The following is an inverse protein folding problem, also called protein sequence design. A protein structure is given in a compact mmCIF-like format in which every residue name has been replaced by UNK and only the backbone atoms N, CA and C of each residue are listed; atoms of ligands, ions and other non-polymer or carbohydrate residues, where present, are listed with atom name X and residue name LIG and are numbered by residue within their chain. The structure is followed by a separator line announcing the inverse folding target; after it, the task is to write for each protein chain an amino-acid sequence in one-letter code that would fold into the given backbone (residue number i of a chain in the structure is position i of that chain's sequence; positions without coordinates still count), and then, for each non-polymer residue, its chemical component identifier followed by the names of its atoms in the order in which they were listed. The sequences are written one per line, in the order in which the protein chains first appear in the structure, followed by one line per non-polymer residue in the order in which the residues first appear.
data_IF_145991285447
#
_entry.id   IF_145991285447
#
_cell.length_a   1.000
_cell.length_b   1.000
_cell.length_c   1.000
_cell.angle_alpha   90.00
_cell.angle_beta   90.00
_cell.angle_gamma   90.00
#
_symmetry.space_group_name_H-M   'P 1'
#
loop_
_entity.id
_entity.type
_entity.pdbx_description
1 polymer ?
#
# COMPACT_ATOMS: atom_id res chain seq x y z
N UNK A 1 -26.22 4.48 5.82
CA UNK A 1 -24.76 5.05 4.95
C UNK A 1 -25.20 5.27 3.51
N UNK A 2 -26.18 5.79 2.77
CA UNK A 2 -26.39 6.63 1.42
C UNK A 2 -25.96 8.15 1.65
N UNK A 3 -26.10 8.51 2.64
CA UNK A 3 -25.64 10.05 3.06
C UNK A 3 -24.57 10.98 2.71
N UNK A 4 -23.43 10.01 3.53
CA UNK A 4 -21.95 10.18 3.37
C UNK A 4 -21.18 10.57 2.34
N UNK A 5 -21.77 10.33 0.90
CA UNK A 5 -20.99 10.46 0.02
C UNK A 5 -21.49 11.49 -1.07
N UNK A 6 -22.49 11.83 -0.42
CA UNK A 6 -22.66 13.21 -1.69
C UNK A 6 -21.63 14.55 -1.08
N UNK A 7 -21.09 14.88 -0.55
CA UNK A 7 -20.28 15.61 -0.74
C UNK A 7 -18.91 15.76 -1.66
N UNK A 8 -18.97 14.49 -1.83
CA UNK A 8 -17.84 14.14 -2.67
C UNK A 8 -17.84 14.16 -4.50
N UNK A 9 -18.53 14.55 -5.16
CA UNK A 9 -18.88 14.87 -6.08
C UNK A 9 -17.64 14.81 -7.10
N UNK A 10 -16.33 16.16 -6.71
CA UNK A 10 -15.24 15.79 -7.36
C UNK A 10 -14.07 14.94 -6.99
N UNK A 11 -14.11 13.83 -6.28
CA UNK A 11 -12.74 13.37 -5.67
C UNK A 11 -12.32 12.52 -6.76
N UNK A 12 -11.13 12.72 -6.47
CA UNK A 12 -10.28 11.82 -7.76
C UNK A 12 -9.72 10.90 -6.82
N UNK A 13 -9.58 9.31 -7.64
CA UNK A 13 -9.00 7.98 -7.00
C UNK A 13 -7.50 8.65 -6.62
N UNK A 14 -6.48 8.26 -6.11
CA UNK A 14 -5.09 8.09 -5.91
C UNK A 14 -4.75 7.72 -6.74
N UNK A 15 -4.91 6.67 -7.80
CA UNK A 15 -4.75 5.84 -9.29
C UNK A 15 -5.20 6.83 -10.16
N UNK A 16 -5.23 8.34 -10.22
CA UNK A 16 -5.85 8.75 -11.16
C UNK A 16 -4.99 9.75 -11.31
N UNK A 17 -4.41 10.12 -10.15
CA UNK A 17 -3.50 11.21 -9.56
C UNK A 17 -1.67 10.50 -9.76
N UNK A 18 -1.72 9.30 -9.96
CA UNK A 18 -0.61 8.49 -9.49
C UNK A 18 0.25 8.66 -11.43
N UNK A 19 -1.31 8.33 -12.33
CA UNK A 19 -1.28 8.13 -13.18
C UNK A 19 -1.23 8.96 -14.79
N UNK A 20 -1.86 10.28 -13.85
CA UNK A 20 -2.73 10.78 -15.08
C UNK A 20 -2.49 12.42 -14.79
N UNK A 21 -1.86 12.57 -13.58
CA UNK A 21 -1.99 14.67 -13.50
C UNK A 21 -0.33 14.27 -13.20
N UNK A 22 0.59 13.97 -13.31
CA UNK A 22 1.96 14.05 -12.98
C UNK A 22 2.34 15.46 -11.87
N UNK A 23 1.25 16.04 -11.20
CA UNK A 23 1.56 17.09 -10.22
C UNK A 23 1.68 17.58 -9.14
N UNK A 24 2.43 15.94 -8.53
CA UNK A 24 2.75 15.82 -6.90
C UNK A 24 3.71 15.95 -7.38
N UNK A 25 4.24 16.58 -6.20
CA UNK A 25 6.06 16.60 -5.71
C UNK A 25 5.92 15.91 -4.60
N UNK A 26 7.29 15.06 -4.09
CA UNK A 26 7.24 14.15 -3.60
C UNK A 26 6.90 14.35 -2.50
N UNK A 27 6.81 15.78 -1.21
CA UNK A 27 6.69 16.16 0.06
C UNK A 27 5.05 15.69 0.27
N UNK A 28 4.02 15.66 -1.15
CA UNK A 28 2.90 15.59 -1.13
C UNK A 28 2.44 14.06 -0.98
N UNK A 29 3.04 13.53 -1.87
CA UNK A 29 3.09 11.72 -1.85
C UNK A 29 3.38 11.12 -0.34
N UNK A 30 4.08 11.55 0.20
CA UNK A 30 4.29 11.34 1.84
C UNK A 30 3.12 11.95 2.84
N UNK A 31 3.03 12.96 2.18
CA UNK A 31 1.69 13.45 3.05
C UNK A 31 0.16 12.67 2.69
N UNK A 32 -0.01 12.64 1.72
CA UNK A 32 -1.35 11.42 0.96
C UNK A 32 -0.61 9.68 1.93
N UNK A 33 0.74 9.05 2.21
CA UNK A 33 0.54 8.40 2.53
C UNK A 33 0.20 8.39 4.39
N UNK A 34 0.94 9.31 4.59
CA UNK A 34 0.75 9.72 6.18
C UNK A 34 -0.38 9.44 6.41
N UNK A 35 -1.29 10.31 5.78
CA UNK A 35 -3.20 10.74 5.67
C UNK A 35 -3.41 9.18 5.64
N UNK A 36 -3.39 8.00 4.84
CA UNK A 36 -3.05 6.30 4.55
C UNK A 36 -3.62 5.82 5.51
N UNK A 37 -2.12 5.88 6.03
CA UNK A 37 -1.36 5.37 7.54
C UNK A 37 -2.15 6.09 8.37
N UNK A 38 -2.93 7.15 9.53
CA UNK A 38 -3.80 7.62 9.86
C UNK A 38 -5.10 7.04 10.12
N UNK A 39 -5.27 7.17 8.68
CA UNK A 39 -7.03 6.30 8.29
C UNK A 39 -7.13 5.02 8.45
N UNK A 40 -5.65 3.77 8.27
CA UNK A 40 -5.63 2.55 8.40
C UNK A 40 -5.82 2.19 10.48
N UNK A 41 -4.81 3.04 10.45
CA UNK A 41 -4.76 2.84 12.54
C UNK A 41 -5.81 3.33 12.77
N UNK A 42 -6.99 4.36 12.16
CA UNK A 42 -8.35 4.32 12.91
C UNK A 42 -9.36 3.05 12.52
N UNK A 43 -9.06 2.70 11.59
CA UNK A 43 -9.53 1.32 11.41
C UNK A 43 -9.25 0.67 12.02
N UNK A 44 -8.21 0.43 12.75
CA UNK A 44 -7.72 -1.14 13.04
C UNK A 44 -7.99 -0.65 14.87
N UNK A 45 -7.54 0.53 15.20
CA UNK A 45 -7.57 0.62 17.01
C UNK A 45 -8.33 1.67 16.64
N UNK A 46 -9.05 2.92 16.31
CA UNK A 46 -9.80 3.89 16.61
C UNK A 46 -11.64 3.62 16.56
N UNK A 47 -11.74 2.55 16.00
CA UNK A 47 -12.93 2.02 15.83
C UNK A 47 -13.15 0.76 17.36
N UNK A 48 -14.59 0.91 17.28
CA UNK A 48 -14.84 0.29 18.90
C UNK A 48 -14.91 -1.30 18.74
N UNK A 49 -15.11 -1.65 17.20
CA UNK A 49 -14.39 -3.02 16.62
C UNK A 49 -13.61 -2.86 15.98
N UNK A 50 -12.59 -3.38 16.00
CA UNK A 50 -11.25 -3.57 14.63
C UNK A 50 -11.86 -3.86 13.04
N UNK A 51 -12.04 -3.13 12.28
CA UNK A 51 -11.94 -2.64 11.20
C UNK A 51 -10.96 -3.57 10.12
N UNK A 52 -11.06 -4.46 9.63
CA UNK A 52 -10.09 -4.93 8.33
C UNK A 52 -10.22 -4.86 6.96
N UNK A 53 -9.69 -4.36 6.08
CA UNK A 53 -10.17 -3.71 4.99
C UNK A 53 -10.17 -4.93 3.66
N UNK A 54 -9.08 -5.49 3.84
CA UNK A 54 -8.62 -6.55 2.68
C UNK A 54 -8.65 -5.70 1.63
N UNK A 55 -8.82 -4.65 1.00
CA UNK A 55 -8.51 -3.86 -0.20
C UNK A 55 -7.85 -2.27 -0.27
N UNK A 56 -6.53 -2.57 0.42
CA UNK A 56 -6.30 -1.37 0.40
C UNK A 56 -5.39 -1.26 -0.76
N UNK A 57 -5.34 -0.24 -1.58
CA UNK A 57 -5.60 -0.38 -2.80
C UNK A 57 -5.80 1.16 -3.63
N UNK A 58 -4.46 1.98 -4.51
CA UNK A 58 -4.61 3.17 -4.64
C UNK A 58 -6.19 3.79 -5.47
N UNK A 59 -6.66 2.41 -6.07
CA UNK A 59 -8.34 3.01 -6.58
C UNK A 59 -9.44 3.07 -5.57
N UNK A 60 -8.98 2.61 -4.34
CA UNK A 60 -9.90 2.67 -2.99
C UNK A 60 -9.04 3.95 -2.40
N UNK A 61 -8.56 4.69 -2.49
CA UNK A 61 -7.84 5.67 -1.84
C UNK A 61 -8.74 7.18 -2.71
N UNK A 62 -9.98 7.57 -2.12
CA UNK A 62 -10.22 8.91 -2.47
C UNK A 62 -9.35 10.32 -2.12
N UNK A 63 -9.05 11.19 -2.95
CA UNK A 63 -8.28 12.59 -2.47
C UNK A 63 -9.90 13.79 -2.33
N UNK A 64 -9.94 14.53 -1.54
CA UNK A 64 -10.56 15.66 -1.82
C UNK A 64 -9.30 16.67 -2.54
N UNK A 65 -10.27 17.88 -2.86
CA UNK A 65 -9.77 18.85 -3.19
C UNK A 65 -8.08 19.84 -2.51
N UNK A 66 -8.24 19.29 -1.30
CA UNK A 66 -6.38 19.34 -0.45
C UNK A 66 -5.96 18.58 -0.72
N UNK A 67 -6.20 17.06 -1.39
CA UNK A 67 -5.17 16.48 -1.63
C UNK A 67 -5.23 15.50 0.01
N UNK A 68 -6.34 15.58 0.72
CA UNK A 68 -6.37 14.90 1.46
C UNK A 68 -7.08 13.54 1.64
N UNK A 69 -6.55 12.28 2.26
CA UNK A 69 -7.09 10.46 1.22
C UNK A 69 -8.25 10.52 2.41
N UNK A 70 -8.84 9.61 1.62
CA UNK A 70 -9.80 8.62 2.95
C UNK A 70 -10.07 7.22 2.09
N UNK A 71 -9.84 6.46 2.78
CA UNK A 71 -10.02 4.91 2.49
C UNK A 71 -11.62 4.59 2.35
N UNK A 72 -12.03 4.08 0.68
CA UNK A 72 -13.54 4.01 0.57
C UNK A 72 -13.25 2.27 0.30
N UNK A 73 -14.46 1.82 -0.51
CA UNK A 73 -14.57 0.79 -0.18
C UNK A 73 -14.42 -0.80 0.46
N UNK A 74 -15.49 -0.21 1.37
CA UNK A 74 -15.52 -1.59 2.54
C UNK A 74 -16.03 -2.73 1.98
N UNK A 75 -16.54 -2.96 0.87
CA UNK A 75 -16.72 -4.23 0.22
C UNK A 75 -16.60 -5.14 0.47
N UNK A 76 -15.10 -5.59 1.03
CA UNK A 76 -14.70 -6.87 1.30
C UNK A 76 -14.03 -6.47 2.99
N UNK A 77 -14.25 -5.72 3.56
CA UNK A 77 -14.12 -5.38 4.95
C UNK A 77 -14.87 -6.44 6.03
N UNK A 78 -14.07 -6.39 7.49
CA UNK A 78 -14.66 -7.36 8.24
C UNK A 78 -14.39 -6.89 9.88
N UNK A 79 -15.59 -7.14 10.54
CA UNK A 79 -15.25 -6.78 11.98
C UNK A 79 -14.45 -7.59 12.68
N UNK A 80 -13.80 -7.06 13.36
CA UNK A 80 -13.14 -8.21 14.69
C UNK A 80 -12.77 -7.57 15.76
N UNK A 81 -12.78 -8.73 17.04
CA UNK A 81 -12.68 -8.25 18.51
C UNK A 81 -11.63 -7.62 18.49
N UNK A 82 -11.13 -6.65 18.98
CA UNK A 82 -10.18 -6.12 19.55
C UNK A 82 -8.73 -7.09 20.02
N UNK A 83 -9.06 -7.74 20.95
CA UNK A 83 -8.63 -8.62 21.43
C UNK A 83 -8.10 -10.23 20.44
N UNK A 84 -8.75 -10.29 19.43
CA UNK A 84 -8.73 -11.33 18.12
C UNK A 84 -7.64 -11.09 17.44
N UNK A 85 -6.01 -11.95 17.78
CA UNK A 85 -5.23 -11.62 16.42
C UNK A 85 -5.82 -12.30 15.28
N UNK A 86 -6.72 -13.38 14.86
CA UNK A 86 -6.95 -14.23 14.20
C UNK A 86 -8.63 -14.43 13.97
N UNK A 87 -8.83 -14.37 12.83
CA UNK A 87 -9.88 -14.41 11.76
C UNK A 87 -10.52 -15.51 10.71
N UNK A 88 -11.14 -16.20 10.73
CA UNK A 88 -11.06 -17.30 9.82
C UNK A 88 -11.80 -16.75 8.53
N UNK A 89 -10.88 -16.90 8.07
CA UNK A 89 -11.58 -16.36 6.06
C UNK A 89 -11.62 -17.69 5.85
N UNK A 90 -12.84 -17.47 5.08
CA UNK A 90 -13.11 -18.95 4.10
C UNK A 90 -12.66 -18.79 2.75
N UNK A 91 -11.80 -17.68 2.05
CA UNK A 91 -11.37 -17.83 1.12
C UNK A 91 -10.32 -16.36 1.05
N UNK A 92 -9.29 -16.23 0.05
CA UNK A 92 -8.70 -15.41 -0.27
C UNK A 92 -8.94 -13.91 -0.67
N UNK A 93 -9.04 -12.70 0.02
CA UNK A 93 -9.34 -11.71 -0.34
C UNK A 93 -8.79 -10.39 -0.44
N UNK A 94 -8.85 -9.45 -1.59
CA UNK A 94 -8.44 -8.59 -2.13
C UNK A 94 -8.34 -8.17 -3.58
N UNK A 95 -7.28 -7.41 -4.10
CA UNK A 95 -6.99 -7.31 -5.52
C UNK A 95 -5.23 -7.94 -5.81
N UNK A 96 -5.63 -8.49 -6.52
CA UNK A 96 -4.13 -8.92 -7.39
C UNK A 96 -2.89 -8.53 -7.26
N UNK A 97 -1.85 -8.64 -6.59
CA UNK A 97 -0.54 -7.56 -6.82
C UNK A 97 -0.71 -7.13 -5.28
N UNK A 98 -2.24 -6.70 -4.53
CA UNK A 98 -1.89 -5.81 -3.53
C UNK A 98 -2.56 -6.84 -2.09
N UNK A 99 -2.75 -8.56 -2.06
CA UNK A 99 -2.95 -8.87 -1.23
C UNK A 99 -1.37 -9.65 -0.91
N UNK A 100 -1.54 -10.02 0.00
CA UNK A 100 -0.38 -10.21 1.32
C UNK A 100 -0.03 -11.72 0.97
N UNK A 101 1.47 -12.25 0.73
CA UNK A 101 1.61 -13.78 -0.17
C UNK A 101 1.17 -14.67 1.17
N UNK A 102 1.06 -14.23 2.49
CA UNK A 102 0.68 -15.14 3.36
C UNK A 102 -0.32 -15.66 3.75
N UNK A 103 -1.61 -14.38 2.71
CA UNK A 103 -2.85 -15.08 2.04
C UNK A 103 -3.39 -15.91 1.48
N UNK A 104 -2.35 -16.51 0.74
CA UNK A 104 -2.30 -17.25 -0.49
C UNK A 104 -1.79 -18.82 0.48
N UNK A 105 -1.28 -18.96 1.27
CA UNK A 105 -0.82 -20.23 1.87
C UNK A 105 -1.61 -21.13 2.60
N UNK A 106 -2.39 -21.78 2.04
CA UNK A 106 -3.62 -22.60 2.66
C UNK A 106 -3.22 -22.91 4.04
N UNK A 107 -2.11 -22.49 4.97
CA UNK A 107 -1.62 -23.43 6.16
C UNK A 107 -1.45 -22.39 7.54
N UNK A 108 -1.77 -20.98 7.61
CA UNK A 108 -1.11 -20.18 8.67
C UNK A 108 -2.64 -19.35 8.81
N UNK A 109 -3.33 -19.54 10.18
CA UNK A 109 -3.92 -18.61 11.40
C UNK A 109 -2.85 -17.89 11.92
N UNK A 110 -2.65 -16.67 10.84
CA UNK A 110 -1.65 -15.66 10.73
C UNK A 110 -2.33 -14.28 11.05
N UNK A 111 -1.80 -13.57 11.74
CA UNK A 111 -2.62 -12.26 12.24
C UNK A 111 -2.72 -11.21 10.75
N UNK A 112 -4.50 -11.31 10.37
CA UNK A 112 -4.97 -10.86 9.69
C UNK A 112 -4.71 -9.07 9.73
N UNK A 113 -4.73 -8.42 10.66
CA UNK A 113 -4.54 -7.11 9.97
C UNK A 113 -3.12 -6.81 9.72
N UNK A 114 -1.79 -7.67 9.59
CA UNK A 114 -0.99 -7.23 8.65
C UNK A 114 -1.18 -7.59 7.29
N UNK A 115 -2.57 -8.19 6.75
CA UNK A 115 -3.09 -7.99 5.35
C UNK A 115 -2.68 -6.71 5.00
N UNK A 116 -3.68 -5.61 5.62
CA UNK A 116 -3.96 -4.20 5.22
C UNK A 116 -2.68 -3.81 4.99
N UNK A 117 -1.83 -3.68 5.87
CA UNK A 117 -0.60 -3.20 6.08
C UNK A 117 0.32 -3.75 5.06
N UNK A 118 0.34 -4.77 4.28
CA UNK A 118 0.95 -5.46 3.37
C UNK A 118 0.45 -4.20 2.16
N UNK A 119 -0.66 -4.42 1.65
CA UNK A 119 -1.47 -4.32 0.83
C UNK A 119 -1.24 -2.39 1.08
N UNK A 120 -0.86 -1.96 2.06
CA UNK A 120 -0.28 -0.68 1.81
C UNK A 120 1.27 -0.44 1.76
N UNK A 121 2.04 -1.00 1.62
CA UNK A 121 3.58 -1.03 1.57
C UNK A 121 3.15 -1.56 -0.10
N UNK A 122 2.46 -2.47 -0.80
CA UNK A 122 2.27 -1.96 -1.80
C UNK A 122 1.88 -0.83 -2.76
N UNK A 123 1.04 -0.38 -2.08
CA UNK A 123 0.19 1.16 -2.68
C UNK A 123 1.41 2.36 -2.58
N UNK A 124 2.15 2.05 -1.51
CA UNK A 124 3.33 3.01 -1.17
C UNK A 124 4.44 3.04 -2.13
N UNK A 125 4.49 1.53 -2.63
CA UNK A 125 5.56 0.70 -3.83
C UNK A 125 5.40 1.77 -4.69
N UNK A 126 3.65 1.30 -5.43
CA UNK A 126 3.39 2.38 -6.81
C UNK A 126 3.44 3.50 -6.52
N UNK A 127 2.76 3.99 -5.61
CA UNK A 127 3.32 5.73 -5.61
C UNK A 127 4.89 6.52 -5.80
N UNK A 128 5.82 5.56 -5.63
CA UNK A 128 7.13 6.19 -5.41
C UNK A 128 7.65 5.20 -6.83
N UNK A 129 7.20 4.86 -7.51
CA UNK A 129 8.13 3.85 -8.65
C UNK A 129 7.06 4.60 -9.61
N UNK A 130 5.88 5.03 -9.63
CA UNK A 130 4.94 5.86 -10.66
C UNK A 130 4.36 4.71 -12.03
N UNK A 131 4.64 3.29 -11.42
CA UNK A 131 5.07 1.64 -12.35
C UNK A 131 3.56 1.45 -11.65
N UNK A 132 2.33 0.76 -12.36
CA UNK A 132 1.31 0.22 -12.01
C UNK A 132 1.96 -1.41 -11.53
N UNK A 133 1.40 -1.90 -9.97
CA UNK A 133 1.87 -2.94 -9.88
C UNK A 133 0.84 -3.98 -10.98
N UNK A 134 1.31 -4.31 -11.75
CA UNK A 134 1.26 -5.07 -13.24
C UNK A 134 -0.42 -6.14 -12.76
N UNK A 135 -1.59 -5.81 -13.45
CA UNK A 135 -2.77 -6.43 -13.33
C UNK A 135 -2.56 -7.94 -14.44
N UNK A 136 -2.54 -8.66 -13.18
CA UNK A 136 -2.17 -9.75 -13.99
C UNK A 136 -2.81 -10.88 -14.95
N UNK A 137 -3.67 -9.99 -15.63
CA UNK A 137 -4.98 -10.72 -16.45
C UNK A 137 -4.02 -9.85 -18.40
N UNK A 138 -2.78 -9.38 -17.81
CA UNK A 138 -2.07 -9.65 -19.11
C UNK A 138 -0.89 -10.02 -19.10
N UNK A 139 -1.13 -11.23 -20.22
CA UNK A 139 0.05 -12.15 -20.09
C UNK A 139 1.04 -11.84 -20.94
N UNK A 140 2.42 -11.10 -20.14
CA UNK A 140 3.57 -10.62 -20.78
C UNK A 140 4.43 -11.14 -20.27
N UNK A 141 5.48 -11.75 -20.60
CA UNK A 141 6.44 -13.04 -20.40
C UNK A 141 7.91 -12.01 -19.45
N UNK A 142 7.36 -10.56 -19.56
CA UNK A 142 8.77 -10.07 -18.59
C UNK A 142 7.95 -9.08 -17.20
N UNK A 143 6.96 -9.30 -16.88
CA UNK A 143 6.16 -8.84 -15.75
C UNK A 143 6.79 -9.42 -14.31
N UNK A 144 7.98 -8.71 -13.98
CA UNK A 144 8.91 -9.03 -12.80
C UNK A 144 7.92 -8.46 -11.91
N UNK A 145 7.67 -8.94 -10.53
CA UNK A 145 6.74 -8.97 -9.31
C UNK A 145 7.61 -7.12 -8.85
N UNK A 146 6.59 -6.49 -8.68
CA UNK A 146 6.97 -4.86 -8.53
C UNK A 146 7.79 -4.45 -6.90
N UNK A 147 7.96 -5.31 -6.13
CA UNK A 147 8.57 -5.01 -5.26
C UNK A 147 10.27 -5.60 -5.82
N UNK A 148 10.60 -6.70 -6.59
CA UNK A 148 11.65 -7.41 -7.18
C UNK A 148 12.32 -5.84 -7.77
N UNK A 149 11.37 -5.56 -8.76
CA UNK A 149 11.73 -4.91 -9.98
C UNK A 149 12.35 -3.43 -9.11
N UNK A 150 11.84 -3.18 -8.17
CA UNK A 150 12.10 -1.66 -7.14
C UNK A 150 13.45 -2.18 -6.62
N UNK A 151 13.61 -3.17 -5.84
CA UNK A 151 14.50 -3.58 -5.29
C UNK A 151 16.05 -4.19 -6.26
N UNK A 152 15.86 -4.44 -7.72
CA UNK A 152 16.70 -4.20 -8.81
C UNK A 152 17.15 -2.83 -8.95
N UNK A 153 16.18 -2.16 -9.35
CA UNK A 153 16.69 -0.53 -9.61
C UNK A 153 17.08 0.18 -8.70
N UNK A 154 17.35 -0.11 -7.30
CA UNK A 154 17.92 0.11 -6.41
C UNK A 154 19.47 -0.28 -5.83
N UNK A 155 19.39 -1.81 -6.32
CA UNK A 155 20.88 -2.16 -6.26
C UNK A 155 22.00 -1.57 -6.95
N UNK A 156 20.88 -1.81 -8.11
CA UNK A 156 21.99 -1.36 -9.61
C UNK A 156 22.02 0.51 -9.51
N UNK A 157 21.57 1.11 -8.59
CA UNK A 157 21.68 2.46 -8.76
C UNK A 157 21.35 3.20 -9.67
N UNK A 158 19.32 2.68 -9.61
CA UNK A 158 19.09 3.61 -10.88
C UNK A 158 18.16 4.22 -9.89
N UNK A 159 17.83 5.84 -10.64
CA UNK A 159 17.13 6.89 -10.14
C UNK A 159 15.10 6.50 -9.76
N UNK A 160 14.73 6.15 -8.51
CA UNK A 160 13.48 6.34 -9.14
C UNK A 160 12.65 7.21 -9.05
N UNK A 161 11.33 7.39 -9.47
CA UNK A 161 10.68 8.94 -10.20
C UNK A 161 10.48 9.90 -9.12
N UNK A 162 10.85 9.54 -7.55
CA UNK A 162 10.67 10.44 -6.93
C UNK A 162 12.96 11.25 -6.88
N UNK A 163 12.53 12.38 -8.29
CA UNK A 163 13.58 12.89 -8.71
C UNK A 163 13.56 14.41 -7.99
N UNK A 164 14.67 15.00 -7.35
CA UNK A 164 15.40 16.21 -7.61
C UNK A 164 15.00 16.83 -6.33
N UNK A 165 13.94 17.02 -5.79
CA UNK A 165 13.28 17.61 -4.78
C UNK A 165 12.70 17.06 -3.04
N UNK A 166 13.19 16.01 -2.97
CA UNK A 166 13.10 15.24 -1.98
C UNK A 166 14.41 14.73 -1.02
N UNK A 167 14.51 15.39 0.03
CA UNK A 167 16.07 14.79 1.11
C UNK A 167 15.86 13.47 1.15
N UNK A 168 17.30 13.18 1.22
CA UNK A 168 17.54 11.76 0.84
C UNK A 168 16.77 10.42 2.30
N UNK A 169 16.90 11.58 3.35
CA UNK A 169 16.03 10.80 4.06
C UNK A 169 14.24 10.78 4.42
N UNK A 170 13.57 11.62 3.22
CA UNK A 170 12.01 11.30 2.99
C UNK A 170 12.27 10.33 1.92
N UNK A 171 13.09 9.96 1.22
CA UNK A 171 12.71 8.64 -0.06
C UNK A 171 13.15 7.62 0.89
N UNK A 172 14.31 7.85 1.67
CA UNK A 172 14.34 6.48 2.57
C UNK A 172 13.37 5.97 3.81
N UNK A 173 13.00 6.97 4.14
CA UNK A 173 11.49 6.56 4.98
C UNK A 173 10.44 6.15 4.50
N UNK A 174 9.84 6.37 2.97
CA UNK A 174 9.24 6.09 2.50
C UNK A 174 9.27 4.83 1.86
N UNK A 175 10.67 4.31 1.03
CA UNK A 175 10.95 2.81 0.97
C UNK A 175 11.13 2.33 2.28
N UNK A 176 11.40 2.48 3.33
CA UNK A 176 11.39 1.32 4.89
C UNK A 176 10.19 1.18 5.05
N UNK A 177 8.78 2.28 4.98
CA UNK A 177 7.90 1.65 5.00
C UNK A 177 7.24 0.84 3.51
N UNK A 178 7.60 1.16 2.68
CA UNK A 178 7.25 -0.17 1.63
C UNK A 178 8.18 -1.15 1.99
N UNK A 179 9.19 -1.58 2.48
CA UNK A 179 10.31 -2.41 2.28
C UNK A 179 9.76 -3.45 3.37
N UNK A 180 9.43 -2.61 4.72
CA UNK A 180 9.20 -3.10 5.78
C UNK A 180 8.24 -4.99 6.14
N UNK A 181 7.16 -4.46 4.75
CA UNK A 181 6.10 -4.73 4.82
C UNK A 181 5.79 -6.37 3.59
N UNK A 182 6.53 -5.69 2.57
CA UNK A 182 6.42 -6.65 1.48
C UNK A 182 7.32 -8.28 2.17
N UNK A 183 8.33 -8.31 2.64
CA UNK A 183 9.29 -9.28 3.15
C UNK A 183 10.51 -9.21 2.21
N UNK A 184 10.61 -8.16 1.99
CA UNK A 184 12.40 -7.84 1.21
C UNK A 184 13.07 -7.67 2.45
N UNK A 185 13.79 -8.43 3.32
CA UNK A 185 15.35 -8.03 4.22
C UNK A 185 16.35 -7.32 3.83
N UNK A 186 16.72 -6.11 3.81
CA UNK A 186 17.95 -5.73 3.59
C UNK A 186 18.91 -6.59 4.33
N UNK A 187 19.23 -7.50 3.81
CA UNK A 187 20.09 -8.47 4.28
C UNK A 187 20.78 -9.21 3.41
N UNK A 188 22.09 -8.38 2.92
CA UNK A 188 23.59 -9.20 2.49
C UNK A 188 24.38 -8.03 2.43
N UNK A 189 24.81 -6.91 3.29
CA UNK A 189 26.80 -6.63 3.50
C UNK A 189 27.29 -7.57 4.59
N UNK A 190 27.33 -8.81 4.66
CA UNK A 190 28.53 -9.80 5.53
C UNK A 190 29.53 -9.09 4.85
N UNK A 191 30.31 -7.96 5.41
CA UNK A 191 31.45 -7.87 5.08
C UNK A 191 32.07 -9.13 5.69
N UNK A 192 32.42 -9.65 5.12
CA UNK A 192 34.05 -10.57 5.95
C UNK A 192 34.83 -10.16 6.23
N UNK A 193 35.67 -9.69 7.46
CA UNK A 193 36.60 -9.25 8.24
C UNK A 193 37.01 -9.84 9.02
N UNK A 194 38.17 -11.08 9.36
CA UNK A 194 38.62 -11.76 9.81
C UNK A 194 38.01 -12.33 11.36
#
# INVERSE_FOLDING_TARGET
MHGLMSHWRNTYSLTTLIFFQHLLVPGKLLDIALGIARGMEYLHQGCNQRILHFDIKPHNILLDHNFNPKISDFGLAKLCARDQSIVTLTAARGTMGYIARELYSRNFGGVLYKSDVNSFGMLVLEMVSRKRNADTSIESQDDVYLPEWIYQKVINGEELVLSAETTGEDKEKVMQMGWWHCGVSSGTRETGHR
#
